data_IF_425020349928
#
_entry.id   IF_425020349928
#
_cell.length_a   1.000
_cell.length_b   1.000
_cell.length_c   1.000
_cell.angle_alpha   90.00
_cell.angle_beta   90.00
_cell.angle_gamma   90.00
#
_symmetry.space_group_name_H-M   'P 1'
#
loop_
_entity.id
_entity.type
_entity.pdbx_description
1 polymer ?
#
# COMPACT_ATOMS: atom_id res chain seq x y z
N UNK A 1 13.12 18.84 -25.02
CA UNK A 1 12.27 19.33 -24.39
C UNK A 1 11.55 18.35 -23.13
N UNK A 2 12.13 17.61 -22.39
CA UNK A 2 11.81 16.74 -21.60
C UNK A 2 10.53 16.73 -20.57
N UNK A 3 9.17 16.88 -21.06
CA UNK A 3 8.17 16.70 -19.97
C UNK A 3 8.08 15.53 -19.60
N UNK A 4 8.42 15.79 -18.51
CA UNK A 4 8.25 15.04 -17.29
C UNK A 4 7.30 15.29 -16.79
N UNK A 5 5.90 14.24 -17.24
CA UNK A 5 4.87 14.26 -16.36
C UNK A 5 4.52 13.42 -15.51
N UNK A 6 4.53 14.27 -14.15
CA UNK A 6 4.15 14.02 -12.69
C UNK A 6 2.49 13.12 -12.83
N UNK A 7 2.30 12.87 -12.74
CA UNK A 7 1.03 11.86 -12.07
C UNK A 7 0.68 11.96 -10.83
N UNK A 8 -0.54 13.00 -10.67
CA UNK A 8 -0.80 12.75 -9.21
C UNK A 8 -2.14 12.07 -9.17
N UNK A 9 -2.70 11.36 -8.23
CA UNK A 9 -3.69 10.38 -7.81
C UNK A 9 -3.82 11.27 -6.61
N UNK A 10 -5.06 11.34 -6.35
CA UNK A 10 -5.65 11.66 -5.21
C UNK A 10 -5.18 11.02 -3.68
N UNK A 11 -4.66 11.30 -2.84
CA UNK A 11 -3.99 11.05 -1.31
C UNK A 11 -5.44 10.32 -0.67
N UNK A 12 -6.66 10.06 -0.94
CA UNK A 12 -7.82 9.05 -0.30
C UNK A 12 -7.65 8.32 -0.63
N UNK A 13 -7.04 7.55 -1.61
CA UNK A 13 -6.77 6.43 -2.61
C UNK A 13 -5.27 5.60 -1.86
N UNK A 14 -4.25 6.66 -1.84
CA UNK A 14 -2.87 5.75 -1.35
C UNK A 14 -2.49 4.88 -0.11
N UNK A 15 -3.75 4.88 0.42
CA UNK A 15 -3.41 4.79 2.12
C UNK A 15 -3.92 3.60 2.54
N UNK A 16 -3.97 2.21 2.06
CA UNK A 16 -4.70 1.18 1.85
C UNK A 16 -3.54 -0.32 1.82
N UNK A 17 -2.97 0.27 0.49
CA UNK A 17 -1.76 -0.47 0.81
C UNK A 17 -0.88 0.29 -0.90
N UNK A 18 0.21 0.43 -1.21
CA UNK A 18 0.47 0.92 -1.98
C UNK A 18 1.50 -0.15 -3.39
N UNK A 19 1.32 -1.03 -4.22
CA UNK A 19 1.84 -1.58 -5.03
C UNK A 19 1.86 -1.03 -5.90
N UNK A 20 3.30 -1.22 -6.90
CA UNK A 20 3.74 -0.71 -7.93
C UNK A 20 3.96 -2.34 -8.94
N UNK A 21 3.55 -2.29 -10.11
CA UNK A 21 3.85 -2.80 -11.41
C UNK A 21 4.51 -2.72 -12.81
N UNK A 22 5.40 -3.11 -12.91
CA UNK A 22 5.65 -3.42 -14.47
C UNK A 22 5.19 -4.77 -14.91
N UNK A 23 4.20 -4.84 -16.24
CA UNK A 23 4.41 -5.66 -17.29
C UNK A 23 4.82 -5.23 -18.06
N UNK A 24 6.08 -6.00 -18.79
CA UNK A 24 6.80 -5.71 -19.84
C UNK A 24 7.32 -6.85 -20.53
N UNK A 25 6.94 -7.16 -21.98
CA UNK A 25 7.39 -8.03 -22.55
C UNK A 25 8.48 -7.82 -23.03
N UNK A 26 9.84 -9.08 -23.24
CA UNK A 26 11.33 -9.30 -23.39
C UNK A 26 10.84 -10.77 -23.95
N UNK A 27 11.30 -10.83 -25.61
CA UNK A 27 11.91 -12.04 -25.09
C UNK A 27 12.98 -12.52 -25.57
N UNK A 28 14.06 -11.99 -24.61
CA UNK A 28 15.59 -12.58 -24.45
C UNK A 28 15.28 -12.10 -22.79
N UNK A 29 15.83 -13.31 -22.24
CA UNK A 29 16.51 -13.65 -20.87
C UNK A 29 17.33 -12.25 -20.29
N UNK A 30 17.14 -11.34 -19.44
CA UNK A 30 18.91 -10.73 -19.18
C UNK A 30 19.68 -11.97 -18.36
N UNK A 31 20.80 -11.72 -18.66
CA UNK A 31 21.62 -13.00 -18.12
C UNK A 31 21.40 -13.96 -17.39
N UNK A 32 21.41 -15.26 -17.70
CA UNK A 32 21.37 -16.05 -16.48
C UNK A 32 22.05 -15.92 -15.23
N UNK A 33 21.01 -15.23 -14.23
CA UNK A 33 21.88 -15.66 -12.90
C UNK A 33 22.13 -16.81 -12.39
N UNK A 34 22.67 -17.42 -13.10
CA UNK A 34 23.65 -18.96 -12.62
C UNK A 34 23.60 -18.96 -10.73
N UNK A 35 22.02 -19.64 -10.11
CA UNK A 35 22.39 -19.57 -8.82
C UNK A 35 23.86 -20.04 -8.32
N UNK A 36 25.18 -19.61 -7.83
CA UNK A 36 25.54 -19.76 -6.85
C UNK A 36 27.20 -18.32 -6.77
N UNK A 37 26.46 -17.16 -7.36
CA UNK A 37 27.51 -16.18 -6.60
C UNK A 37 26.82 -15.52 -5.74
N UNK A 38 27.11 -15.86 -4.59
CA UNK A 38 26.58 -15.03 -3.24
C UNK A 38 26.63 -13.37 -3.57
N UNK A 39 26.07 -12.80 -3.77
CA UNK A 39 25.77 -11.44 -3.44
C UNK A 39 26.61 -10.80 -2.70
N UNK A 40 28.55 -10.49 -2.95
CA UNK A 40 29.08 -9.98 -2.10
C UNK A 40 29.04 -8.88 -2.16
N UNK A 41 27.82 -8.46 -2.36
CA UNK A 41 27.37 -6.59 -1.69
C UNK A 41 26.89 -6.84 -0.48
N UNK A 42 27.63 -6.18 0.70
CA UNK A 42 27.10 -6.39 1.69
C UNK A 42 25.19 -6.41 2.20
N UNK A 43 24.85 -7.40 2.79
CA UNK A 43 23.90 -7.86 2.84
C UNK A 43 23.44 -6.77 4.34
N UNK A 44 23.53 -5.09 4.06
CA UNK A 44 22.80 -4.49 5.09
C UNK A 44 21.36 -4.14 4.59
N UNK A 45 20.75 -5.29 5.33
CA UNK A 45 19.07 -5.12 5.10
C UNK A 45 18.75 -3.93 5.72
N UNK A 46 18.13 -3.09 4.99
CA UNK A 46 16.77 -2.19 5.08
C UNK A 46 16.23 -2.58 6.59
N UNK A 47 16.77 -2.56 7.72
CA UNK A 47 15.97 -2.66 8.65
C UNK A 47 14.91 -1.51 8.48
N UNK A 48 13.79 -2.33 7.75
CA UNK A 48 12.57 -1.43 8.17
C UNK A 48 11.63 -1.84 9.44
N UNK A 49 10.56 -0.93 10.19
CA UNK A 49 9.88 -2.20 11.11
C UNK A 49 10.51 -2.62 12.46
N UNK A 50 11.25 -1.29 13.38
CA UNK A 50 12.09 -1.34 14.32
C UNK A 50 12.54 -2.65 14.90
N UNK A 51 13.35 -3.30 13.76
CA UNK A 51 14.17 -4.29 13.79
C UNK A 51 15.31 -4.01 15.27
N UNK A 52 15.56 -3.16 15.50
CA UNK A 52 16.53 -2.76 17.15
C UNK A 52 16.07 -3.23 18.16
N UNK A 53 14.46 -3.49 18.51
CA UNK A 53 14.29 -4.08 19.46
C UNK A 53 14.25 -5.49 19.87
N UNK A 54 14.94 -5.73 20.85
CA UNK A 54 14.88 -7.38 21.24
C UNK A 54 13.37 -7.93 21.27
N UNK A 55 13.17 -8.73 20.74
CA UNK A 55 11.74 -9.50 20.02
C UNK A 55 11.68 -10.61 20.80
N UNK A 56 11.21 -11.36 21.92
CA UNK A 56 11.05 -12.55 22.33
C UNK A 56 10.90 -13.55 21.35
N UNK A 57 11.82 -14.96 20.78
CA UNK A 57 11.28 -15.65 19.58
C UNK A 57 9.80 -16.00 19.85
N UNK A 58 9.20 -16.20 20.74
CA UNK A 58 7.64 -16.32 20.74
C UNK A 58 6.70 -15.58 19.94
N UNK A 59 7.04 -14.45 19.52
CA UNK A 59 6.85 -12.99 18.87
C UNK A 59 7.12 -13.02 17.62
N UNK A 60 8.18 -13.24 17.18
CA UNK A 60 9.00 -13.25 15.88
C UNK A 60 7.97 -13.75 14.72
N UNK A 61 7.86 -12.80 13.67
CA UNK A 61 7.17 -13.19 12.81
C UNK A 61 7.96 -14.06 11.72
N UNK A 62 7.64 -15.07 10.90
CA UNK A 62 8.76 -15.43 9.74
C UNK A 62 8.72 -14.77 8.36
N UNK A 63 10.22 -14.10 8.40
CA UNK A 63 10.39 -12.99 7.56
C UNK A 63 10.46 -13.35 6.41
N UNK A 64 9.59 -13.14 5.41
CA UNK A 64 9.74 -13.51 3.77
C UNK A 64 10.36 -12.78 3.08
N UNK A 65 10.93 -12.45 1.69
CA UNK A 65 11.37 -11.73 1.02
C UNK A 65 10.07 -10.76 0.86
N UNK A 66 10.10 -9.57 1.06
CA UNK A 66 8.88 -8.06 0.75
C UNK A 66 7.82 -8.66 1.71
N UNK A 67 7.84 -9.01 2.85
CA UNK A 67 6.82 -8.89 4.26
C UNK A 67 7.07 -7.51 4.23
N UNK A 68 5.37 -7.04 4.70
CA UNK A 68 5.52 -5.92 5.39
C UNK A 68 5.32 -5.59 6.78
N UNK A 69 5.16 -6.49 7.62
CA UNK A 69 4.59 -6.63 9.47
C UNK A 69 6.25 -6.75 9.86
N UNK A 70 6.21 -6.28 11.37
CA UNK A 70 6.89 -6.48 12.05
C UNK A 70 6.96 -8.26 12.68
N UNK A 71 8.46 -8.03 13.38
CA UNK A 71 7.94 -9.05 14.34
C UNK A 71 7.56 -9.06 15.85
N UNK A 72 6.49 -8.06 15.51
CA UNK A 72 5.35 -7.62 17.09
C UNK A 72 4.36 -7.14 16.73
N UNK A 73 3.34 -8.13 16.94
CA UNK A 73 1.73 -7.36 16.52
C UNK A 73 1.13 -6.25 17.68
N UNK A 74 1.71 -6.44 18.66
CA UNK A 74 1.47 -5.97 19.92
C UNK A 74 1.26 -4.19 19.60
N UNK A 75 1.73 -3.93 18.92
CA UNK A 75 2.36 -2.42 18.70
C UNK A 75 1.25 -1.80 17.95
N UNK A 76 0.49 -2.50 16.66
CA UNK A 76 -0.77 -1.48 16.33
C UNK A 76 -2.09 -1.75 17.15
N UNK A 77 -1.97 -2.69 17.50
CA UNK A 77 -3.08 -2.84 19.17
C UNK A 77 -3.10 -1.84 19.67
N UNK A 78 -1.85 -0.78 20.18
CA UNK A 78 -1.91 -0.05 21.12
C UNK A 78 -2.39 1.17 20.34
N UNK A 79 -2.23 1.70 19.05
CA UNK A 79 -2.48 2.87 18.20
C UNK A 79 -4.11 2.77 18.48
N UNK A 80 -4.70 1.74 17.73
CA UNK A 80 -6.34 1.25 17.67
C UNK A 80 -6.91 1.96 18.90
N UNK A 81 -6.39 0.88 20.03
CA UNK A 81 -6.80 0.86 21.38
C UNK A 81 -6.90 2.81 21.84
N UNK A 82 -5.84 3.70 21.90
CA UNK A 82 -5.92 4.94 21.63
C UNK A 82 -7.23 5.30 21.18
N UNK A 83 -7.98 5.07 19.71
CA UNK A 83 -9.05 5.62 19.17
C UNK A 83 -9.95 5.18 19.95
N UNK A 84 -10.34 3.92 20.51
CA UNK A 84 -11.15 3.00 20.98
C UNK A 84 -11.66 3.96 21.88
N UNK A 85 -10.36 3.94 22.85
CA UNK A 85 -10.12 4.72 24.39
C UNK A 85 -11.16 5.94 24.37
N UNK A 86 -10.85 6.72 23.16
CA UNK A 86 -11.10 8.07 22.72
C UNK A 86 -12.61 8.05 22.69
N UNK A 87 -12.72 7.05 21.84
CA UNK A 87 -14.70 6.86 21.54
C UNK A 87 -15.05 6.71 22.72
N UNK A 88 -14.99 5.28 23.13
CA UNK A 88 -15.48 4.86 24.65
C UNK A 88 -15.88 5.91 25.66
N UNK A 89 -14.92 7.12 26.16
CA UNK A 89 -14.44 8.01 27.27
C UNK A 89 -15.87 9.15 26.84
N UNK A 90 -15.77 9.81 25.55
CA UNK A 90 -16.30 10.35 24.92
C UNK A 90 -17.52 10.45 24.59
N UNK A 91 -18.27 8.86 24.33
CA UNK A 91 -19.46 8.86 23.50
C UNK A 91 -19.85 9.14 21.90
N UNK A 92 -21.01 8.59 21.55
CA UNK A 92 -20.97 8.51 20.04
C UNK A 92 -21.36 10.24 19.87
N UNK A 93 -20.64 10.41 18.75
CA UNK A 93 -21.11 11.53 18.45
C UNK A 93 -21.93 11.56 17.07
N UNK A 94 -22.43 11.88 16.35
CA UNK A 94 -23.04 12.42 15.02
C UNK A 94 -22.59 11.89 14.10
N UNK A 95 -23.24 10.57 12.96
CA UNK A 95 -22.09 10.30 12.21
C UNK A 95 -21.98 11.34 11.02
N UNK A 96 -20.66 11.44 10.15
CA UNK A 96 -20.68 12.64 9.53
C UNK A 96 -21.57 11.83 8.44
N UNK A 97 -21.82 12.83 7.15
CA UNK A 97 -23.16 12.39 6.00
C UNK A 97 -22.86 11.05 5.43
N UNK A 98 -21.09 10.96 5.06
CA UNK A 98 -21.04 9.71 4.25
C UNK A 98 -21.06 8.86 5.18
N UNK A 99 -20.62 8.93 6.32
CA UNK A 99 -21.00 7.30 7.27
C UNK A 99 -22.30 7.36 7.68
N UNK A 100 -23.18 8.41 7.44
CA UNK A 100 -24.33 8.26 7.69
C UNK A 100 -24.96 7.26 7.04
N UNK A 101 -24.87 7.61 5.28
CA UNK A 101 -25.21 7.08 4.25
C UNK A 101 -24.23 5.76 4.11
N UNK A 102 -23.14 5.32 4.95
CA UNK A 102 -22.04 3.86 4.91
C UNK A 102 -23.53 2.87 6.07
N UNK A 103 -23.83 3.79 7.13
CA UNK A 103 -25.05 2.87 8.25
C UNK A 103 -26.09 2.70 7.12
N UNK A 104 -26.50 3.63 6.89
CA UNK A 104 -27.88 3.07 5.64
C UNK A 104 -27.48 1.88 5.21
N UNK A 105 -26.35 1.85 3.85
CA UNK A 105 -26.00 0.25 2.97
C UNK A 105 -26.27 -0.55 4.18
N UNK A 106 -25.10 -0.19 5.54
CA UNK A 106 -25.37 -1.95 5.82
C UNK A 106 -26.95 -1.95 6.15
N UNK A 107 -27.68 -0.97 6.93
CA UNK A 107 -28.58 -1.60 7.35
C UNK A 107 -29.92 -2.03 6.48
N UNK A 108 -30.33 -0.97 5.19
CA UNK A 108 -31.15 -1.55 4.25
C UNK A 108 -30.62 -2.63 3.18
N UNK A 109 -29.74 -3.17 3.66
CA UNK A 109 -29.14 -4.48 2.54
C UNK A 109 -29.36 -5.72 3.20
N UNK A 110 -29.78 -6.28 3.60
CA UNK A 110 -29.75 -7.78 4.14
C UNK A 110 -28.90 -8.50 3.97
N UNK A 111 -28.26 -8.33 2.78
CA UNK A 111 -26.37 -8.68 2.22
C UNK A 111 -26.01 -8.48 2.76
N UNK A 112 -25.24 -7.09 3.17
CA UNK A 112 -24.77 -6.63 3.72
C UNK A 112 -24.34 -6.20 5.06
N UNK A 113 -25.62 -6.10 5.72
CA UNK A 113 -26.14 -6.41 7.24
C UNK A 113 -25.64 -7.90 7.59
N UNK A 114 -25.96 -8.38 7.04
CA UNK A 114 -25.47 -9.88 7.37
C UNK A 114 -23.88 -10.23 7.46
N UNK A 115 -23.34 -9.79 6.28
CA UNK A 115 -21.50 -9.36 6.42
C UNK A 115 -21.22 -8.73 7.93
N UNK A 116 -21.52 -7.61 8.06
CA UNK A 116 -21.04 -6.43 8.56
C UNK A 116 -21.64 -6.82 9.91
N UNK A 117 -22.32 -7.51 10.18
CA UNK A 117 -23.02 -8.10 11.79
C UNK A 117 -22.05 -9.45 12.04
N UNK A 118 -22.07 -10.62 11.22
CA UNK A 118 -21.23 -11.94 10.79
C UNK A 118 -19.81 -11.47 11.36
N UNK A 119 -18.96 -10.70 10.82
CA UNK A 119 -17.25 -10.32 10.45
C UNK A 119 -16.68 -10.20 11.77
N UNK A 120 -17.58 -9.95 12.54
CA UNK A 120 -17.02 -9.45 14.14
C UNK A 120 -17.92 -10.34 14.99
N UNK A 121 -18.65 -11.66 14.90
CA UNK A 121 -18.39 -12.91 15.06
C UNK A 121 -18.01 -14.01 15.20
N UNK A 122 -17.28 -14.24 13.91
CA UNK A 122 -16.17 -14.79 13.37
C UNK A 122 -14.82 -14.37 13.75
N UNK A 123 -14.32 -13.68 14.39
CA UNK A 123 -12.85 -13.49 15.04
C UNK A 123 -12.80 -14.54 16.34
N UNK A 124 -12.04 -15.21 16.17
CA UNK A 124 -11.80 -16.17 17.33
C UNK A 124 -11.15 -15.72 18.37
N UNK A 125 -12.02 -16.30 19.36
CA UNK A 125 -11.99 -16.14 20.46
C UNK A 125 -10.84 -16.53 21.73
N UNK A 126 -9.86 -15.98 20.87
CA UNK A 126 -8.03 -16.09 21.29
C UNK A 126 -7.35 -15.17 21.97
N UNK A 127 -6.65 -15.84 23.30
CA UNK A 127 -5.90 -13.84 23.58
C UNK A 127 -5.55 -13.14 23.10
N UNK A 128 -4.21 -13.63 21.76
CA UNK A 128 -4.11 -12.25 20.69
C UNK A 128 -4.99 -11.56 20.00
N UNK A 129 -6.53 -12.24 20.16
CA UNK A 129 -7.41 -11.48 19.09
C UNK A 129 -8.66 -10.62 20.09
N UNK A 130 -8.24 -11.02 21.75
CA UNK A 130 -9.37 -10.43 22.90
C UNK A 130 -8.59 -9.54 23.74
N UNK A 131 -7.38 -9.54 23.49
CA UNK A 131 -6.77 -8.29 24.75
C UNK A 131 -5.82 -7.31 23.88
N UNK A 132 -6.46 -6.01 24.20
CA UNK A 132 -5.66 -5.01 24.36
C UNK A 132 -5.05 -5.09 25.95
N UNK A 133 -4.10 -4.06 26.49
CA UNK A 133 -3.58 -4.13 27.85
C UNK A 133 -4.80 -3.88 28.65
N UNK A 134 -5.96 -3.69 27.92
CA UNK A 134 -7.15 -3.23 29.71
C UNK A 134 -8.21 -4.77 29.33
N UNK A 135 -8.29 -5.50 28.05
CA UNK A 135 -8.47 -7.14 28.43
C UNK A 135 -9.95 -7.18 27.75
N UNK A 136 -10.44 -5.87 26.78
CA UNK A 136 -11.71 -5.89 25.92
C UNK A 136 -11.18 -6.33 24.63
N UNK A 137 -12.31 -6.65 23.93
CA UNK A 137 -12.25 -6.24 22.12
C UNK A 137 -12.14 -4.89 21.72
N UNK A 138 -11.09 -4.74 20.50
CA UNK A 138 -11.10 -3.19 20.08
C UNK A 138 -12.23 -2.75 18.84
N UNK A 139 -12.49 -3.31 18.51
CA UNK A 139 -13.89 -3.44 17.81
C UNK A 139 -14.45 -4.19 18.07
N UNK A 140 -16.73 -3.61 18.53
CA UNK A 140 -16.83 -4.80 18.94
C UNK A 140 -18.46 -5.24 17.97
N UNK A 141 -19.19 -4.16 17.27
CA UNK A 141 -19.82 -4.69 16.40
C UNK A 141 -19.77 -3.28 14.95
N UNK A 142 -20.25 -3.09 13.75
CA UNK A 142 -20.10 -2.46 12.89
C UNK A 142 -20.68 -0.86 13.85
N UNK A 143 -21.61 -0.61 14.41
CA UNK A 143 -22.17 0.30 15.42
C UNK A 143 -20.69 1.38 15.46
N UNK A 144 -20.47 0.29 16.78
CA UNK A 144 -19.15 1.34 17.37
C UNK A 144 -17.56 1.36 16.04
N UNK A 145 -17.69 0.21 14.97
CA UNK A 145 -16.78 0.36 13.49
C UNK A 145 -17.09 2.31 12.97
N UNK A 146 -18.54 2.31 13.73
CA UNK A 146 -18.73 3.52 12.28
C UNK A 146 -18.37 4.73 12.95
N UNK A 147 -18.41 4.45 14.79
CA UNK A 147 -17.85 5.51 15.76
C UNK A 147 -16.49 5.89 15.68
N UNK A 148 -15.80 4.96 15.59
CA UNK A 148 -14.03 4.95 15.25
C UNK A 148 -14.21 5.12 14.04
N UNK A 149 -14.68 4.96 12.74
CA UNK A 149 -14.29 5.70 11.95
C UNK A 149 -14.90 7.65 11.89
N UNK A 150 -15.69 7.24 12.39
CA UNK A 150 -15.96 9.08 12.69
C UNK A 150 -14.93 9.86 13.39
N UNK A 151 -14.29 9.30 14.38
CA UNK A 151 -13.04 9.67 14.91
C UNK A 151 -12.20 10.26 13.84
N UNK A 152 -11.61 9.06 13.07
CA UNK A 152 -10.55 9.03 12.56
C UNK A 152 -10.49 9.95 11.47
N UNK A 153 -11.78 10.34 10.33
CA UNK A 153 -11.71 10.82 9.93
C UNK A 153 -11.72 12.36 9.82
N UNK A 154 -11.10 12.91 11.19
CA UNK A 154 -11.39 14.19 10.88
C UNK A 154 -9.76 14.63 11.51
N UNK A 155 -9.12 13.52 11.14
CA UNK A 155 -7.72 13.33 11.84
C UNK A 155 -6.63 13.24 11.05
N UNK A 156 -5.57 13.89 11.23
CA UNK A 156 -4.47 13.45 9.98
C UNK A 156 -3.39 12.43 10.59
N UNK A 157 -3.24 11.53 10.10
CA UNK A 157 -2.19 10.43 10.70
C UNK A 157 -1.13 10.95 11.43
N UNK A 158 -0.97 10.59 12.78
CA UNK A 158 0.14 10.66 13.48
C UNK A 158 1.48 9.97 13.99
N UNK A 159 2.24 10.40 14.23
CA UNK A 159 3.48 9.24 14.06
C UNK A 159 3.01 8.65 15.24
N UNK A 160 3.24 6.77 15.09
CA UNK A 160 4.03 6.50 16.16
C UNK A 160 5.15 5.39 16.13
N UNK A 161 5.59 5.15 16.65
CA UNK A 161 6.68 4.30 16.76
C UNK A 161 6.16 3.17 16.72
N UNK A 162 4.98 2.66 17.35
CA UNK A 162 4.33 1.67 17.10
C UNK A 162 3.47 1.58 15.47
N UNK A 163 3.00 2.56 14.47
CA UNK A 163 2.54 2.49 13.69
C UNK A 163 3.48 2.24 12.47
N UNK A 164 4.48 2.49 12.79
CA UNK A 164 5.81 2.66 11.85
C UNK A 164 6.45 1.36 11.81
N UNK A 165 6.33 0.40 13.30
CA UNK A 165 6.84 -0.56 13.26
C UNK A 165 6.43 -1.54 12.53
N UNK A 166 5.05 -1.52 13.02
CA UNK A 166 4.24 -2.34 11.82
C UNK A 166 3.64 -2.41 10.53
N UNK A 167 4.72 -0.65 9.51
CA UNK A 167 4.44 -0.74 8.24
C UNK A 167 3.14 0.46 7.83
N UNK A 168 2.06 0.40 9.13
CA UNK A 168 0.72 0.98 8.82
C UNK A 168 0.69 2.66 9.55
N UNK A 169 1.59 3.44 9.98
CA UNK A 169 2.08 4.56 9.81
C UNK A 169 1.54 5.71 8.58
N UNK A 170 0.28 6.20 9.02
CA UNK A 170 -0.49 6.54 7.85
C UNK A 170 -1.88 5.94 7.17
N UNK A 171 -1.98 4.76 7.72
CA UNK A 171 -2.81 3.93 7.16
C UNK A 171 -3.94 3.61 8.33
N UNK A 172 -4.68 4.23 8.42
CA UNK A 172 -5.75 3.48 10.25
C UNK A 172 -6.61 3.04 9.79
N UNK A 173 -7.09 3.09 8.71
CA UNK A 173 -8.25 2.03 8.08
C UNK A 173 -8.26 0.59 8.08
N UNK A 174 -6.71 0.87 7.85
CA UNK A 174 -6.15 -1.17 7.86
C UNK A 174 -6.18 -1.97 8.93
N UNK A 175 -5.66 -0.56 10.07
CA UNK A 175 -5.59 -1.19 11.32
C UNK A 175 -6.89 -1.40 12.24
N UNK A 176 -8.05 -0.47 11.09
CA UNK A 176 -9.37 -0.77 12.08
C UNK A 176 -9.80 -2.12 11.69
N UNK A 177 -9.84 -2.75 10.03
CA UNK A 177 -10.34 -3.74 9.09
C UNK A 177 -9.38 -5.01 9.13
N UNK A 178 -8.14 -4.62 9.98
CA UNK A 178 -7.21 -5.99 9.54
C UNK A 178 -7.95 -7.60 9.92
N UNK A 179 -8.58 -7.37 11.09
CA UNK A 179 -9.47 -8.49 11.68
C UNK A 179 -10.37 -9.43 10.84
N UNK A 180 -11.17 -8.41 10.55
CA UNK A 180 -12.45 -9.10 9.73
C UNK A 180 -12.20 -8.99 8.78
N UNK A 181 -11.12 -8.66 7.56
CA UNK A 181 -10.69 -9.09 6.80
C UNK A 181 -10.41 -10.49 6.26
N UNK A 182 -10.22 -10.98 6.99
CA UNK A 182 -9.29 -12.16 6.91
C UNK A 182 -10.75 -13.38 7.80
N UNK A 183 -11.82 -13.16 7.87
CA UNK A 183 -12.74 -13.63 8.02
C UNK A 183 -14.24 -13.64 6.91
N UNK A 184 -14.69 -14.79 6.67
CA UNK A 184 -15.22 -15.68 5.40
C UNK A 184 -16.39 -14.30 5.44
N UNK A 185 -16.86 -13.40 6.18
CA UNK A 185 -17.97 -12.68 5.73
C UNK A 185 -17.24 -11.81 5.77
N UNK A 186 -16.02 -11.37 6.23
CA UNK A 186 -15.29 -9.85 6.04
C UNK A 186 -14.65 -10.13 4.87
N UNK A 187 -14.26 -10.76 4.19
CA UNK A 187 -13.96 -10.97 2.62
C UNK A 187 -15.31 -11.17 1.64
N UNK A 188 -16.46 -11.39 2.22
CA UNK A 188 -17.51 -11.38 1.19
C UNK A 188 -17.83 -9.94 1.00
N UNK A 189 -17.63 -9.08 2.45
CA UNK A 189 -17.85 -7.68 2.26
C UNK A 189 -17.20 -6.99 1.82
N UNK A 190 -15.88 -7.20 1.63
CA UNK A 190 -14.93 -6.91 1.47
C UNK A 190 -14.95 -6.70 -0.34
N UNK A 191 -15.54 -8.04 -0.85
CA UNK A 191 -15.17 -7.80 -2.54
C UNK A 191 -16.50 -7.76 -3.39
N UNK A 192 -17.60 -6.78 -2.13
CA UNK A 192 -19.01 -6.67 -2.68
C UNK A 192 -19.25 -5.25 -2.99
N UNK A 193 -19.40 -4.75 -4.41
CA UNK A 193 -19.24 -3.99 -5.32
C UNK A 193 -19.80 -2.63 -4.79
N UNK A 194 -20.81 -2.91 -3.86
CA UNK A 194 -21.55 -1.59 -3.13
C UNK A 194 -21.20 -1.22 -2.11
N UNK A 195 -20.72 -2.28 -1.27
CA UNK A 195 -19.09 -1.97 -0.11
C UNK A 195 -18.43 -0.91 -0.58
N UNK A 196 -17.71 -1.37 -1.85
CA UNK A 196 -16.50 -0.64 -2.14
C UNK A 196 -16.46 0.39 -2.93
N UNK A 197 -17.58 1.12 -3.11
CA UNK A 197 -18.36 2.13 -4.07
C UNK A 197 -18.33 2.87 -2.25
N UNK A 198 -19.16 2.56 -1.24
CA UNK A 198 -19.26 3.27 0.22
C UNK A 198 -17.73 3.47 0.52
N UNK A 199 -16.90 2.72 -0.02
CA UNK A 199 -15.36 2.85 1.42
C UNK A 199 -14.74 3.83 0.38
N UNK A 200 -14.94 3.96 -0.99
CA UNK A 200 -14.35 4.99 -1.96
C UNK A 200 -15.00 6.38 -1.47
N UNK A 201 -16.28 5.95 -1.23
CA UNK A 201 -16.72 7.61 -0.85
C UNK A 201 -16.26 8.34 0.71
N UNK A 202 -16.23 7.17 1.35
CA UNK A 202 -15.80 7.58 2.94
C UNK A 202 -14.19 7.87 2.86
N UNK A 203 -13.35 7.21 1.75
CA UNK A 203 -11.78 7.58 1.67
C UNK A 203 -11.54 9.34 1.12
N UNK A 204 -12.76 8.78 -0.02
CA UNK A 204 -12.49 10.20 -0.03
C UNK A 204 -12.84 11.45 0.42
N UNK A 205 -13.72 11.43 1.61
CA UNK A 205 -14.18 12.28 2.38
C UNK A 205 -12.78 12.55 3.22
N UNK A 206 -11.83 11.49 3.31
CA UNK A 206 -10.95 11.77 4.44
C UNK A 206 -9.80 12.19 3.75
N UNK A 207 -9.72 11.98 2.01
CA UNK A 207 -8.75 12.96 1.46
C UNK A 207 -8.50 14.40 1.29
N UNK A 208 -10.50 14.96 1.41
CA UNK A 208 -10.43 16.64 1.28
C UNK A 208 -10.14 16.91 2.91
N UNK A 209 -10.44 15.58 4.01
CA UNK A 209 -9.52 16.81 4.94
C UNK A 209 -8.03 16.50 5.25
N UNK A 210 -7.35 15.26 4.39
CA UNK A 210 -5.77 15.27 4.75
C UNK A 210 -5.66 16.29 3.57
N UNK A 211 -6.02 17.03 2.80
CA UNK A 211 -5.34 18.32 2.09
C UNK A 211 -5.69 19.91 2.70
N UNK A 212 -6.71 19.55 3.96
CA UNK A 212 -7.09 21.04 4.25
C UNK A 212 -5.64 21.35 5.21
N UNK A 213 -5.69 22.50 5.80
CA UNK A 213 -4.64 23.00 6.20
C UNK A 213 -4.86 22.64 7.76
N UNK A 214 -5.90 21.95 8.76
CA UNK A 214 -6.30 21.21 10.13
C UNK A 214 -5.26 19.98 10.05
N UNK A 215 -5.44 19.51 8.88
CA UNK A 215 -4.78 18.18 8.52
C UNK A 215 -3.00 18.06 9.09
N UNK A 216 -2.20 19.67 8.95
CA UNK A 216 -0.91 19.74 9.00
C UNK A 216 -0.36 19.85 10.59
N UNK A 217 -1.54 19.76 11.71
CA UNK A 217 -1.77 19.50 13.24
C UNK A 217 -0.51 18.24 13.42
N UNK A 218 -0.51 17.47 12.74
CA UNK A 218 0.48 16.33 12.87
C UNK A 218 1.84 16.45 12.24
N UNK A 219 2.68 17.51 11.68
CA UNK A 219 3.94 17.67 11.03
C UNK A 219 4.64 18.64 12.01
N UNK A 220 4.75 18.30 13.37
CA UNK A 220 5.27 18.44 14.50
C UNK A 220 6.48 18.33 14.82
N UNK A 221 7.64 18.01 15.89
CA UNK A 221 8.61 18.35 16.15
C UNK A 221 8.38 17.53 17.59
N UNK A 222 7.43 16.90 18.05
CA UNK A 222 6.89 16.25 19.09
C UNK A 222 6.85 14.86 19.20
N UNK A 223 7.17 13.75 20.04
CA UNK A 223 7.05 12.41 20.05
C UNK A 223 6.05 11.89 18.73
N UNK A 224 4.65 12.38 18.37
CA UNK A 224 3.62 11.87 17.49
C UNK A 224 3.65 12.59 16.32
N UNK A 225 5.02 13.39 16.00
CA UNK A 225 4.69 14.56 15.14
C UNK A 225 5.85 13.84 13.74
N UNK A 226 5.84 14.02 12.73
CA UNK A 226 6.25 13.88 11.46
C UNK A 226 7.71 14.05 11.59
N UNK A 227 8.02 15.53 11.83
CA UNK A 227 9.11 16.17 12.38
C UNK A 227 9.94 15.40 13.67
N UNK A 228 9.20 14.82 14.28
CA UNK A 228 9.63 14.52 15.64
C UNK A 228 10.99 13.41 15.47
N UNK A 229 11.71 13.47 16.27
CA UNK A 229 12.80 12.43 16.21
C UNK A 229 13.06 11.26 15.77
N UNK A 230 12.26 10.11 16.26
CA UNK A 230 11.81 9.18 15.09
C UNK A 230 11.41 8.89 13.94
N UNK A 231 10.37 10.10 13.78
CA UNK A 231 9.75 9.84 12.60
C UNK A 231 10.74 10.70 11.35
N UNK A 232 11.68 11.37 11.51
CA UNK A 232 12.53 11.63 11.04
C UNK A 232 14.10 11.04 10.60
N UNK A 233 14.47 10.26 11.61
CA UNK A 233 15.42 8.95 11.98
C UNK A 233 14.84 8.01 11.15
N UNK A 234 13.40 7.40 11.03
CA UNK A 234 13.47 6.73 9.73
C UNK A 234 12.37 6.74 8.83
N UNK A 235 12.07 8.22 8.67
CA UNK A 235 12.22 8.75 6.59
C UNK A 235 13.62 8.95 6.21
N UNK A 236 14.69 9.02 6.66
CA UNK A 236 16.07 9.34 6.48
C UNK A 236 16.62 8.01 6.19
N UNK A 237 16.27 7.53 7.18
CA UNK A 237 16.74 6.14 6.37
C UNK A 237 16.36 5.71 5.34
N UNK A 238 15.23 5.79 5.49
CA UNK A 238 14.46 5.08 4.22
C UNK A 238 15.03 5.67 2.67
N UNK A 239 15.16 7.09 3.23
CA UNK A 239 15.38 7.65 1.75
C UNK A 239 17.07 7.59 1.45
N UNK A 240 17.97 7.45 2.62
CA UNK A 240 19.44 7.66 2.42
C UNK A 240 19.77 6.41 1.70
N UNK A 241 19.41 5.23 2.07
CA UNK A 241 19.41 3.54 1.82
C UNK A 241 19.90 3.40 0.74
N UNK A 242 18.91 3.18 -0.25
CA UNK A 242 19.16 2.87 -1.42
C UNK A 242 20.27 3.51 -2.56
N UNK A 243 20.93 4.66 -1.90
CA UNK A 243 22.02 5.39 -2.72
C UNK A 243 23.24 5.67 -1.42
N UNK A 244 23.11 5.04 -0.32
CA UNK A 244 23.78 4.89 0.53
C UNK A 244 24.73 6.95 0.85
N UNK A 245 23.26 7.62 0.63
CA UNK A 245 23.84 9.14 1.26
C UNK A 245 23.93 9.29 2.73
N UNK A 246 24.05 10.56 3.06
CA UNK A 246 23.97 11.54 4.48
C UNK A 246 23.02 12.24 4.25
N UNK A 247 22.00 12.66 3.21
CA UNK A 247 20.68 13.83 3.26
C UNK A 247 20.65 13.62 4.77
N UNK A 248 20.58 15.52 5.06
CA UNK A 248 19.09 15.53 6.03
C UNK A 248 17.61 15.83 5.43
N UNK A 249 17.10 15.55 5.64
CA UNK A 249 15.74 15.86 5.33
C UNK A 249 15.36 17.47 4.08
N UNK A 250 15.94 18.23 4.73
CA UNK A 250 15.88 19.47 3.85
C UNK A 250 17.01 19.55 2.83
N UNK A 251 17.95 18.43 2.68
CA UNK A 251 18.83 17.94 1.35
C UNK A 251 17.86 17.35 0.79
N UNK A 252 17.07 16.39 1.31
CA UNK A 252 16.54 15.21 0.40
C UNK A 252 14.80 16.04 -0.32
N UNK A 253 14.34 16.79 0.69
CA UNK A 253 12.81 17.13 0.15
C UNK A 253 13.24 19.01 -0.25
N UNK A 254 11.96 19.11 -0.76
CA UNK A 254 11.81 20.55 -1.00
C UNK A 254 10.52 20.93 -0.20
N UNK A 255 11.69 21.25 0.74
CA UNK A 255 11.30 22.25 2.48
C UNK A 255 11.58 23.87 2.56
N UNK A 256 11.72 24.21 3.89
CA UNK A 256 11.75 25.39 4.09
C UNK A 256 11.72 25.09 5.74
N UNK A 257 12.70 24.44 6.52
CA UNK A 257 12.72 24.12 8.22
C UNK A 257 12.69 25.80 8.98
N UNK A 258 12.38 26.80 8.55
CA UNK A 258 12.32 27.57 9.20
C UNK A 258 11.27 28.08 9.12
N UNK A 259 9.68 27.60 8.36
CA UNK A 259 8.73 27.78 8.70
C UNK A 259 8.17 27.15 9.46
N UNK A 260 6.75 27.07 9.67
CA UNK A 260 5.74 26.17 10.27
C UNK A 260 5.35 24.77 9.28
N UNK A 261 5.85 23.68 9.98
CA UNK A 261 5.19 22.69 9.31
C UNK A 261 6.59 22.41 7.95
N UNK A 262 7.68 23.20 8.01
CA UNK A 262 8.53 23.10 7.07
C UNK A 262 8.23 23.89 6.03
N UNK A 263 7.01 24.28 5.70
CA UNK A 263 6.30 25.05 4.63
C UNK A 263 5.26 24.36 4.26
N UNK A 264 5.39 22.80 4.44
CA UNK A 264 4.15 22.20 3.91
C UNK A 264 2.54 22.43 4.34
N UNK A 265 1.77 22.57 3.47
CA UNK A 265 0.36 23.13 4.04
C UNK A 265 -0.80 22.21 4.10
N UNK A 266 -0.46 20.95 4.39
CA UNK A 266 -1.32 20.10 4.97
C UNK A 266 -0.65 18.49 5.13
N UNK A 267 -1.14 17.72 5.57
CA UNK A 267 -0.43 16.67 5.14
C UNK A 267 -0.28 15.70 4.28
N UNK A 268 -0.81 16.00 3.10
CA UNK A 268 -1.22 15.78 1.72
C UNK A 268 0.10 16.19 0.93
N UNK A 269 0.09 17.03 1.30
CA UNK A 269 1.33 18.40 0.53
C UNK A 269 2.85 17.49 1.23
N UNK A 270 2.72 17.42 2.68
CA UNK A 270 3.67 16.47 3.72
C UNK A 270 4.33 14.87 2.63
N UNK A 271 2.99 14.28 2.35
CA UNK A 271 3.24 13.06 1.97
C UNK A 271 3.31 12.83 0.33
N UNK A 272 2.98 13.72 0.13
CA UNK A 272 3.36 13.70 -1.13
C UNK A 272 4.73 15.20 -1.83
N UNK A 273 5.68 14.91 -0.90
CA UNK A 273 6.68 16.00 -0.92
C UNK A 273 7.66 15.66 -2.28
N UNK A 274 7.82 16.87 -2.35
CA UNK A 274 9.10 17.15 -3.29
C UNK A 274 10.46 16.48 -3.41
N UNK A 275 11.15 15.81 -4.16
CA UNK A 275 12.86 15.44 -3.67
C UNK A 275 12.97 16.64 -4.39
N UNK A 276 14.77 16.57 -3.80
CA UNK A 276 15.32 17.80 -4.65
C UNK A 276 15.75 17.40 -5.84
N UNK A 277 16.35 17.82 -6.88
CA UNK A 277 16.44 17.13 -8.32
C UNK A 277 17.95 15.97 -8.42
N UNK A 278 19.04 16.14 -7.68
CA UNK A 278 20.05 15.80 -7.26
C UNK A 278 19.61 14.89 -6.22
N UNK A 279 19.37 14.27 -5.67
CA UNK A 279 18.98 13.30 -4.72
C UNK A 279 18.22 12.23 -5.23
N UNK A 280 17.83 12.06 -6.31
CA UNK A 280 17.34 11.02 -7.18
C UNK A 280 17.75 11.22 -8.62
N UNK A 281 19.38 11.00 -8.65
CA UNK A 281 19.74 10.98 -10.30
C UNK A 281 18.63 10.03 -10.81
N UNK A 282 18.48 9.65 -12.84
CA UNK A 282 17.97 8.71 -12.81
C UNK A 282 19.45 7.97 -13.30
N UNK A 283 19.27 6.86 -13.15
CA UNK A 283 19.99 5.13 -13.75
C UNK A 283 20.12 5.59 -15.11
N UNK A 284 21.49 5.58 -15.99
CA UNK A 284 21.89 5.50 -17.61
C UNK A 284 20.93 6.39 -18.15
N UNK A 285 21.21 7.94 -17.87
CA UNK A 285 19.97 9.04 -18.39
C UNK A 285 19.97 8.97 -19.93
N UNK A 286 21.11 8.46 -20.59
CA UNK A 286 21.28 8.38 -22.04
C UNK A 286 21.10 6.97 -22.66
N UNK A 287 21.14 5.95 -22.19
CA UNK A 287 20.59 4.48 -22.25
C UNK A 287 18.89 4.40 -22.53
N UNK A 288 18.59 4.39 -23.52
CA UNK A 288 17.05 3.83 -23.29
C UNK A 288 16.71 3.02 -23.60
N UNK A 289 17.29 1.88 -23.55
CA UNK A 289 17.57 0.55 -23.10
C UNK A 289 17.09 -0.12 -21.69
N UNK A 290 17.69 1.12 -20.87
CA UNK A 290 17.51 0.68 -19.54
C UNK A 290 15.93 1.45 -19.13
N UNK A 291 15.42 0.66 -17.77
CA UNK A 291 14.35 0.97 -17.77
C UNK A 291 14.20 1.08 -15.78
N UNK A 292 13.87 2.33 -15.63
CA UNK A 292 13.64 3.13 -14.12
C UNK A 292 12.99 2.77 -13.46
N UNK A 293 12.92 3.10 -12.23
CA UNK A 293 12.23 2.85 -11.78
C UNK A 293 11.26 3.71 -11.28
N UNK A 294 9.88 3.86 -11.58
CA UNK A 294 8.96 4.66 -11.33
C UNK A 294 8.61 5.31 -9.69
N UNK A 295 9.12 4.83 -9.12
CA UNK A 295 9.39 5.57 -8.05
C UNK A 295 10.19 4.49 -6.38
N UNK A 296 10.01 5.07 -5.49
CA UNK A 296 10.76 4.68 -4.49
C UNK A 296 9.92 3.20 -3.49
N UNK A 297 10.56 2.40 -3.83
CA UNK A 297 10.02 0.78 -3.82
C UNK A 297 10.86 -0.64 -3.14
N UNK A 298 10.54 -1.07 -2.67
CA UNK A 298 11.14 -2.78 -2.56
C UNK A 298 10.64 -3.46 -3.23
N UNK A 299 11.30 -4.76 -4.26
CA UNK A 299 10.98 -5.30 -4.79
C UNK A 299 10.16 -6.32 -4.10
N UNK A 300 8.80 -6.64 -4.55
CA UNK A 300 8.14 -8.16 -3.73
C UNK A 300 8.57 -8.95 -4.62
N UNK A 301 8.54 -8.84 -6.41
CA UNK A 301 8.20 -10.53 -6.42
C UNK A 301 8.70 -10.08 -8.49
N UNK A 302 9.11 -11.11 -9.41
CA UNK A 302 9.40 -10.51 -10.56
C UNK A 302 9.16 -11.91 -11.20
N UNK A 303 8.24 -12.10 -11.87
CA UNK A 303 8.13 -12.85 -12.53
C UNK A 303 7.83 -12.83 -14.30
N UNK A 304 8.27 -14.25 -15.01
CA UNK A 304 8.88 -13.97 -16.41
C UNK A 304 7.60 -15.23 -16.90
N UNK A 305 7.37 -14.78 -18.48
CA UNK A 305 6.14 -15.81 -19.20
C UNK A 305 4.56 -15.74 -18.18
N UNK A 306 4.40 -14.67 -17.55
CA UNK A 306 2.82 -14.54 -17.17
C UNK A 306 1.70 -14.37 -18.10
N UNK A 307 1.18 -15.75 -17.65
CA UNK A 307 -0.32 -15.47 -18.65
C UNK A 307 -1.25 -15.07 -18.24
N UNK A 308 -1.63 -14.56 -19.29
CA UNK A 308 -2.86 -14.34 -20.05
C UNK A 308 -4.17 -14.10 -18.37
N UNK A 309 -4.15 -15.29 -17.99
CA UNK A 309 -5.22 -15.98 -17.39
C UNK A 309 -4.79 -16.47 -16.45
N UNK A 310 -4.72 -16.75 -15.12
CA UNK A 310 -4.11 -17.42 -13.91
C UNK A 310 -5.54 -17.15 -12.91
N UNK A 311 -5.13 -18.29 -11.62
CA UNK A 311 -5.93 -18.23 -10.93
C UNK A 311 -5.38 -17.75 -9.73
N UNK A 312 -5.15 -16.58 -9.25
CA UNK A 312 -4.52 -15.52 -8.64
C UNK A 312 -5.34 -15.60 -7.55
N UNK A 313 -5.79 -16.41 -7.18
CA UNK A 313 -7.10 -15.88 -5.88
C UNK A 313 -6.58 -17.94 -5.21
N UNK A 314 -5.66 -18.60 -5.44
CA UNK A 314 -5.04 -19.54 -4.38
C UNK A 314 -3.46 -19.10 -4.19
N UNK A 315 -3.25 -20.06 -3.17
CA UNK A 315 -1.72 -20.52 -2.58
C UNK A 315 -0.56 -20.04 -3.98
N UNK A 316 0.20 -19.17 -3.55
CA UNK A 316 1.32 -18.48 -4.33
C UNK A 316 0.83 -17.44 -5.29
N UNK A 317 -0.56 -17.07 -5.07
CA UNK A 317 -1.33 -15.53 -5.77
C UNK A 317 -0.15 -15.77 -7.35
N UNK A 318 -0.80 -16.35 -8.46
CA UNK A 318 -0.14 -16.35 -9.70
C UNK A 318 -0.90 -14.75 -10.50
N UNK A 319 0.18 -14.48 -11.09
CA UNK A 319 -0.51 -13.18 -11.93
C UNK A 319 -0.99 -13.07 -13.10
N UNK A 320 -2.27 -12.81 -13.30
CA UNK A 320 -2.86 -13.14 -14.62
C UNK A 320 -3.52 -12.03 -15.37
N UNK A 321 -2.98 -11.33 -15.73
CA UNK A 321 -2.36 -10.59 -16.83
C UNK A 321 -4.06 -9.74 -16.96
N UNK A 322 -4.68 -10.32 -18.11
CA UNK A 322 -6.45 -10.08 -18.26
C UNK A 322 -6.85 -9.23 -16.41
N UNK A 323 -6.21 -9.42 -15.55
CA UNK A 323 -7.62 -9.16 -14.95
C UNK A 323 -6.83 -8.15 -14.19
N UNK A 324 -5.21 -8.04 -14.42
CA UNK A 324 -4.56 -6.57 -14.02
C UNK A 324 -5.00 -5.43 -14.53
N UNK A 325 -4.75 -6.34 -16.15
CA UNK A 325 -5.59 -4.69 -17.26
C UNK A 325 -6.50 -4.67 -16.94
N UNK A 326 -7.34 -4.72 -16.31
CA UNK A 326 -9.02 -4.49 -16.13
C UNK A 326 -9.38 -5.76 -17.76
N UNK A 327 -9.52 -6.13 -18.25
CA UNK A 327 -9.73 -6.79 -19.57
C UNK A 327 -9.64 -6.13 -20.48
N UNK A 328 -8.98 -4.66 -21.06
CA UNK A 328 -8.45 -3.97 -21.68
C UNK A 328 -8.22 -4.62 -22.77
N UNK A 329 -8.97 -4.12 -23.88
CA UNK A 329 -8.38 -4.70 -25.34
C UNK A 329 -6.72 -5.44 -25.96
N UNK A 330 -6.02 -4.00 -24.85
CA UNK A 330 -4.40 -3.75 -25.00
C UNK A 330 -3.61 -5.26 -24.28
N UNK A 331 -4.69 -5.35 -23.31
CA UNK A 331 -4.13 -6.91 -22.49
C UNK A 331 -3.25 -7.82 -23.21
N UNK A 332 -4.06 -8.19 -24.74
CA UNK A 332 -3.29 -9.35 -25.41
C UNK A 332 -2.21 -8.98 -25.53
N UNK A 333 -1.46 -7.89 -25.58
CA UNK A 333 -0.22 -7.53 -26.46
C UNK A 333 0.90 -7.94 -25.27
N UNK A 334 0.60 -8.27 -23.91
CA UNK A 334 1.12 -8.83 -22.82
C UNK A 334 1.10 -10.11 -22.34
N UNK A 335 0.86 -11.38 -23.11
CA UNK A 335 0.64 -12.89 -23.06
C UNK A 335 2.24 -13.20 -23.06
N UNK A 336 2.67 -13.94 -22.29
CA UNK A 336 4.07 -13.89 -22.11
C UNK A 336 5.14 -13.01 -21.33
N UNK A 337 4.34 -11.76 -20.97
CA UNK A 337 4.70 -10.94 -20.05
C UNK A 337 5.74 -11.17 -18.58
N UNK A 338 7.17 -10.36 -18.69
CA UNK A 338 7.47 -10.26 -17.19
C UNK A 338 7.10 -8.81 -16.32
N UNK A 339 6.54 -9.74 -15.05
CA UNK A 339 5.88 -8.61 -14.17
C UNK A 339 6.50 -8.75 -13.23
N UNK A 340 7.28 -7.11 -13.01
CA UNK A 340 7.92 -6.69 -11.90
C UNK A 340 6.74 -6.24 -10.81
N UNK A 341 6.66 -6.50 -9.23
CA UNK A 341 6.01 -6.31 -8.66
C UNK A 341 7.25 -5.23 -7.06
N UNK A 342 6.41 -4.33 -6.70
CA UNK A 342 7.65 -3.67 -5.71
C UNK A 342 6.42 -2.99 -4.66
N UNK A 343 7.02 -2.67 -3.65
CA UNK A 343 5.70 -2.42 -2.47
C UNK A 343 6.51 -0.39 -2.03
N UNK A 344 5.47 0.02 -2.04
CA UNK A 344 5.82 1.44 -1.66
C UNK A 344 5.64 2.09 -0.36
N UNK A 345 6.77 2.15 0.64
CA UNK A 345 6.47 2.19 1.90
C UNK A 345 5.91 3.72 2.12
N UNK A 346 5.17 4.02 3.54
CA UNK A 346 4.59 5.25 4.02
C UNK A 346 5.40 6.30 4.04
N UNK A 347 7.01 5.31 4.09
CA UNK A 347 8.27 6.37 4.54
C UNK A 347 8.79 7.07 3.83
N UNK A 348 8.40 6.23 2.44
CA UNK A 348 8.77 6.68 0.98
C UNK A 348 8.24 7.96 0.37
N UNK A 349 9.05 8.26 -1.00
CA UNK A 349 8.64 9.02 -1.58
C UNK A 349 7.35 8.49 -2.44
N UNK A 350 6.29 9.08 -2.04
CA UNK A 350 4.93 9.03 -3.00
C UNK A 350 4.63 9.92 -4.13
N UNK A 351 5.55 9.76 -5.18
CA UNK A 351 4.97 10.16 -6.54
C UNK A 351 6.03 8.84 -7.74
N UNK A 352 4.67 9.24 -8.83
CA UNK A 352 5.55 8.10 -9.90
C UNK A 352 5.48 9.20 -10.87
N UNK A 353 7.11 8.43 -11.38
CA UNK A 353 7.55 9.05 -12.75
C UNK A 353 7.69 8.02 -14.10
N UNK A 354 7.91 8.34 -14.94
CA UNK A 354 7.91 7.31 -16.42
C UNK A 354 9.01 6.67 -15.95
N UNK A 355 8.85 5.20 -16.42
CA UNK A 355 9.89 4.45 -16.67
C UNK A 355 10.92 4.62 -17.69
N UNK A 356 10.12 5.06 -18.89
CA UNK A 356 10.75 5.15 -20.00
C UNK A 356 10.18 6.00 -20.34
N UNK A 357 11.09 6.47 -21.78
CA UNK A 357 10.66 7.56 -22.51
C UNK A 357 9.45 6.48 -23.72
N UNK A 358 7.87 7.54 -23.91
CA UNK A 358 7.16 7.32 -24.91
C UNK A 358 5.93 7.91 -24.78
N UNK A 359 4.36 7.83 -25.05
CA UNK A 359 3.61 8.50 -25.19
C UNK A 359 2.81 7.32 -24.69
N UNK A 360 1.92 7.89 -23.95
CA UNK A 360 0.78 7.34 -23.29
C UNK A 360 -0.30 7.71 -24.13
N UNK A 361 -0.61 6.24 -24.33
CA UNK A 361 -1.49 5.67 -25.06
C UNK A 361 -3.24 5.39 -24.55
N UNK A 362 -3.17 5.20 -23.36
CA UNK A 362 -4.47 4.91 -22.65
C UNK A 362 -4.01 5.03 -21.12
N UNK A 363 -4.40 6.17 -20.46
CA UNK A 363 -4.62 5.67 -18.87
C UNK A 363 -6.12 6.08 -18.17
N UNK A 364 -6.88 4.89 -17.41
CA UNK A 364 -7.37 4.95 -16.53
C UNK A 364 -7.19 4.59 -15.10
N UNK A 365 -8.98 4.59 -14.28
CA UNK A 365 -8.57 3.90 -13.02
C UNK A 365 -9.66 3.13 -13.28
N UNK A 366 -9.55 1.44 -13.20
CA UNK A 366 -10.53 0.79 -12.31
C UNK A 366 -10.46 0.99 -10.86
N UNK A 367 -11.57 0.83 -10.97
CA UNK A 367 -12.86 0.65 -9.63
C UNK A 367 -12.69 -0.60 -9.02
N UNK A 368 -11.90 -1.16 -7.81
CA UNK A 368 -11.83 -2.24 -7.21
C UNK A 368 -12.01 -2.86 -5.80
N UNK A 369 -11.40 -3.17 -5.31
CA UNK A 369 -11.26 -3.60 -3.39
C UNK A 369 -10.70 -2.40 -2.92
N UNK A 370 -10.62 -2.35 -1.55
CA UNK A 370 -9.78 -1.38 -0.64
C UNK A 370 -9.29 -2.28 0.35
N UNK A 371 -9.66 -3.23 0.74
CA UNK A 371 -9.81 -4.26 1.71
C UNK A 371 -9.79 -5.31 1.76
N UNK A 372 -9.51 -6.02 0.54
CA UNK A 372 -9.90 -7.15 0.19
C UNK A 372 -8.55 -8.25 1.01
N UNK A 373 -9.21 -9.19 1.51
CA UNK A 373 -7.82 -10.50 1.80
C UNK A 373 -8.58 -11.57 1.01
N UNK A 374 -7.20 -12.26 0.37
CA UNK A 374 -7.61 -13.99 0.05
C UNK A 374 -8.04 -14.97 1.33
N UNK A 375 -9.00 -15.87 1.36
CA UNK A 375 -9.62 -16.48 2.41
C UNK A 375 -8.21 -18.10 2.80
N UNK A 376 -7.52 -17.93 1.83
CA UNK A 376 -6.09 -19.02 1.97
C UNK A 376 -4.88 -18.32 3.30
N UNK A 377 -5.38 -17.11 3.67
CA UNK A 377 -4.48 -16.20 4.65
C UNK A 377 -5.33 -16.17 5.91
N UNK A 378 -6.66 -16.77 6.16
CA UNK A 378 -7.42 -16.72 7.22
C UNK A 378 -7.95 -18.10 7.43
N UNK A 379 -9.10 -17.76 7.95
CA UNK A 379 -10.22 -19.06 8.89
C UNK A 379 -10.99 -19.54 7.47
N UNK A 380 -11.07 -19.19 6.20
CA UNK A 380 -11.60 -19.33 5.56
C UNK A 380 -11.20 -20.68 5.02
N UNK A 381 -9.96 -21.32 5.52
CA UNK A 381 -9.47 -22.19 4.80
C UNK A 381 -9.70 -23.25 5.63
N UNK A 382 -9.54 -24.68 5.06
CA UNK A 382 -10.06 -25.92 5.54
C UNK A 382 -8.64 -26.00 7.05
N UNK A 383 -8.33 -26.22 7.75
CA UNK A 383 -7.37 -26.32 8.76
C UNK A 383 -7.04 -25.29 9.58
N UNK A 384 -6.99 -24.01 8.85
CA UNK A 384 -6.86 -22.76 9.26
C UNK A 384 -7.54 -22.59 10.45
N UNK A 385 -7.07 -21.97 11.48
CA UNK A 385 -8.14 -21.92 12.92
C UNK A 385 -7.53 -20.36 13.49
N UNK A 386 -6.32 -19.86 13.11
CA UNK A 386 -6.04 -18.31 13.35
C UNK A 386 -6.10 -17.31 12.10
N UNK A 387 -6.13 -15.75 11.94
CA UNK A 387 -6.36 -14.95 11.04
C UNK A 387 -4.57 -14.85 11.08
N UNK A 388 -3.95 -15.09 9.67
CA UNK A 388 -2.67 -14.86 9.48
C UNK A 388 -1.96 -13.20 10.10
N UNK A 389 -1.21 -13.24 10.87
CA UNK A 389 -0.69 -11.89 11.74
C UNK A 389 0.18 -11.86 10.51
N UNK A 390 0.56 -11.91 9.38
CA UNK A 390 0.98 -11.44 8.26
C UNK A 390 0.26 -10.26 7.48
N UNK A 391 -0.75 -10.38 7.39
CA UNK A 391 -2.21 -9.62 7.30
C UNK A 391 -2.45 -9.24 5.84
N UNK A 392 -2.23 -7.87 5.21
CA UNK A 392 -2.51 -7.60 4.10
C UNK A 392 -0.97 -7.63 2.70
N UNK A 393 -0.34 -7.99 4.02
CA UNK A 393 1.20 -8.07 3.13
C UNK A 393 1.29 -9.85 2.51
N UNK A 394 0.93 -10.49 2.50
CA UNK A 394 0.66 -11.60 2.03
C UNK A 394 -0.26 -11.89 1.10
N UNK A 395 -1.08 -10.85 0.78
CA UNK A 395 -1.72 -10.65 -0.33
C UNK A 395 -1.99 -9.84 -1.41
N UNK A 396 -0.39 -9.61 -1.69
CA UNK A 396 0.24 -8.59 -2.88
C UNK A 396 0.17 -9.13 -3.71
N UNK A 397 0.22 -10.22 -4.33
CA UNK A 397 0.09 -10.93 -5.46
C UNK A 397 -1.58 -10.85 -5.62
N UNK A 398 -2.72 -11.18 -4.84
CA UNK A 398 -3.75 -11.21 -5.18
C UNK A 398 -4.28 -9.80 -5.30
N UNK A 399 -3.63 -8.59 -4.64
CA UNK A 399 -4.26 -7.68 -5.04
C UNK A 399 -4.05 -7.11 -6.58
N UNK A 400 -2.94 -7.30 -6.90
CA UNK A 400 -2.58 -6.85 -8.53
C UNK A 400 -3.88 -6.83 -9.47
N UNK A 401 -5.00 -8.00 -9.08
CA UNK A 401 -6.00 -8.48 -9.82
C UNK A 401 -7.38 -7.62 -9.56
N UNK A 402 -7.44 -7.29 -8.00
CA UNK A 402 -8.91 -7.10 -7.86
C UNK A 402 -8.65 -5.34 -7.10
N UNK A 403 -7.94 -4.57 -6.24
CA UNK A 403 -7.41 -3.36 -5.94
C UNK A 403 -7.92 -2.30 -7.22
N UNK A 404 -8.26 -1.82 -6.63
CA UNK A 404 -8.76 -0.30 -7.17
C UNK A 404 -7.42 0.40 -7.59
N UNK A 405 -7.19 0.41 -8.97
CA UNK A 405 -5.99 0.89 -9.33
C UNK A 405 -5.92 1.84 -10.96
N UNK A 406 -4.87 2.45 -10.23
CA UNK A 406 -4.95 3.27 -11.95
C UNK A 406 -4.14 2.33 -13.00
N UNK A 407 -4.55 2.55 -14.50
CA UNK A 407 -3.65 1.68 -15.36
C UNK A 407 -3.14 2.61 -16.39
N UNK A 408 -1.89 2.68 -16.31
CA UNK A 408 -1.20 3.54 -17.73
C UNK A 408 -0.19 2.57 -18.83
N UNK A 409 -1.43 2.79 -19.62
CA UNK A 409 -0.56 2.46 -21.35
C UNK A 409 0.59 3.13 -21.63
N UNK A 410 1.61 2.59 -21.84
CA UNK A 410 2.70 3.96 -22.99
C UNK A 410 3.22 2.51 -23.44
N UNK A 411 3.38 3.41 -24.81
CA UNK A 411 3.88 2.99 -26.12
C UNK A 411 5.29 3.83 -26.07
N UNK A 412 6.48 2.91 -25.46
CA UNK A 412 7.68 3.38 -25.31
C UNK A 412 8.03 3.72 -27.09
N UNK A 413 9.18 4.56 -27.07
CA UNK A 413 10.20 5.15 -27.94
C UNK A 413 11.32 4.49 -28.91
N UNK A 414 11.71 3.40 -27.73
CA UNK A 414 12.23 2.73 -28.04
C UNK A 414 12.32 0.96 -27.66
N UNK A 415 12.58 -0.04 -28.44
CA UNK A 415 12.78 -1.50 -27.80
C UNK A 415 14.05 -1.48 -27.81
N UNK A 416 14.92 -2.38 -27.16
CA UNK A 416 16.02 -2.91 -26.95
C UNK A 416 16.54 -3.09 -28.52
N UNK A 417 17.19 -2.78 -29.25
CA UNK A 417 17.95 -3.26 -30.75
C UNK A 417 18.07 -4.46 -30.58
N UNK A 418 16.77 -5.59 -31.30
CA UNK A 418 17.77 -6.49 -31.86
C UNK A 418 16.11 -7.23 -31.77
N UNK A 419 15.04 -6.58 -31.98
CA UNK A 419 13.88 -6.83 -32.77
C UNK A 419 13.81 -6.84 -34.18
N UNK A 420 14.56 -6.25 -34.79
CA UNK A 420 14.14 -5.82 -36.31
C UNK A 420 14.57 -7.03 -37.22
N UNK A 421 14.76 -8.34 -36.50
CA UNK A 421 14.26 -9.84 -37.40
C UNK A 421 13.53 -10.24 -37.78
N UNK A 422 12.33 -9.98 -36.72
CA UNK A 422 11.23 -10.64 -36.60
C UNK A 422 9.65 -10.40 -37.04
N UNK A 423 10.08 -9.14 -37.79
CA UNK A 423 8.49 -8.12 -38.30
C UNK A 423 7.57 -8.04 -36.82
N UNK A 424 8.39 -7.81 -35.89
CA UNK A 424 7.50 -7.95 -34.78
C UNK A 424 7.00 -6.22 -34.17
N UNK A 425 6.19 -5.44 -35.31
CA UNK A 425 5.92 -4.38 -34.68
C UNK A 425 4.74 -4.17 -33.59
N UNK A 426 5.54 -4.58 -32.19
CA UNK A 426 4.53 -4.39 -31.39
C UNK A 426 5.30 -3.05 -30.65
N UNK A 427 4.72 -2.16 -30.16
CA UNK A 427 5.87 -1.42 -29.48
C UNK A 427 5.66 -1.61 -27.79
N UNK A 428 7.22 -1.33 -27.00
CA UNK A 428 6.99 -1.86 -25.83
C UNK A 428 6.08 -1.15 -25.01
N UNK A 429 5.17 -2.08 -24.24
CA UNK A 429 3.86 -1.38 -23.17
C UNK A 429 5.22 -1.57 -22.26
N UNK A 430 4.89 -0.36 -21.02
CA UNK A 430 5.15 -0.56 -19.98
C UNK A 430 3.50 -0.04 -19.32
N UNK A 431 3.55 -0.97 -18.80
CA UNK A 431 1.87 -0.81 -17.81
C UNK A 431 2.82 -0.56 -16.30
N UNK A 432 2.01 0.62 -15.76
CA UNK A 432 1.58 1.36 -14.14
C UNK A 432 0.54 0.89 -13.88
N UNK A 433 0.37 -0.11 -12.57
CA UNK A 433 -0.79 0.24 -11.57
C UNK A 433 -0.59 0.53 -10.35
N UNK A 434 -0.95 0.89 -9.64
CA UNK A 434 -1.38 1.05 -8.14
C UNK A 434 -2.36 0.50 -7.77
N UNK A 435 -2.08 -0.74 -7.49
CA UNK A 435 -3.13 -1.37 -6.31
C UNK A 435 -3.16 -0.31 -4.83
N UNK A 436 -4.29 -0.65 -4.31
CA UNK A 436 -4.46 0.01 -3.24
C UNK A 436 -5.60 -0.79 -2.59
#
# INVERSE_FOLDING_TARGET
MTTSSIYYMSIAVMMTTSSIYYIYKTDRLPPQFHGSETFGVLEKMVHQHGDEHHIPDEHKNEQKPGAWLPADHRVQHEWLSRQVDHVDKHGAKPLIPVLQEFKNLIERNPRIYMYFTLMWDEIPRKPQYARDPTGKRQIRDYVHMLDVLNHILTKGPEWTDAAAGVGMVGVPFVALFDYVMGTPSGHAAFLDPDVNKMLKKVLNEWGKFLKSPESASVLGDHKEGWFGEAANNDIMQVANTPLQTHHKFEDMFVCDPTKKHHGYKSWDDFFTRQVREDARPVASPDDHSVVANCCESKVYNVVRDAKLRAKFFIKSQPYSVLDMLAHDPLAAHFAGATIYQAFLSALSYHRWHAPVSGKIVRAFVEDGTYFSEPLFEGIGEPGVHDINASGIGVAQGYLTALATRAVIFIEADYAPHEFESRNCHIPFHVLFTVSE
#
